data_IF_733712255507
#
_entry.id   IF_733712255507
#
_cell.length_a   1.000
_cell.length_b   1.000
_cell.length_c   1.000
_cell.angle_alpha   90.00
_cell.angle_beta   90.00
_cell.angle_gamma   90.00
#
_symmetry.space_group_name_H-M   'P 1'
#
loop_
_entity.id
_entity.type
_entity.pdbx_description
1 polymer ?
#
# COMPACT_ATOMS: atom_id res chain seq x y z
N UNK A 1 0.01 16.61 15.13
CA UNK A 1 -0.79 15.07 14.65
C UNK A 1 -1.61 15.46 14.02
N UNK A 2 -3.14 16.40 13.80
CA UNK A 2 -3.64 16.27 12.96
C UNK A 2 -3.15 16.17 11.01
N UNK A 3 -2.51 16.76 10.67
CA UNK A 3 -1.63 17.07 9.59
C UNK A 3 -0.71 15.20 9.45
N UNK A 4 -0.34 14.78 10.29
CA UNK A 4 0.15 13.45 10.12
C UNK A 4 -0.78 12.48 9.87
N UNK A 5 -1.98 12.17 10.89
CA UNK A 5 -3.20 11.68 10.18
C UNK A 5 -3.86 11.28 9.19
N UNK A 6 -4.17 13.15 8.65
CA UNK A 6 -4.61 13.39 7.19
C UNK A 6 -3.70 12.74 6.16
N UNK A 7 -1.76 12.86 6.45
CA UNK A 7 -1.21 12.12 5.36
C UNK A 7 -1.09 10.60 5.20
N UNK A 8 -1.26 10.16 6.39
CA UNK A 8 -1.40 8.46 6.25
C UNK A 8 -3.03 8.22 5.63
N UNK A 9 -3.82 9.18 6.02
CA UNK A 9 -5.06 8.70 5.42
C UNK A 9 -5.12 8.90 3.82
N UNK A 10 -4.24 10.21 3.16
CA UNK A 10 -4.32 10.08 1.80
C UNK A 10 -3.36 9.04 1.26
N UNK A 11 -2.35 8.67 2.04
CA UNK A 11 -1.36 7.41 1.63
C UNK A 11 -1.74 6.29 1.53
N UNK A 12 -3.08 6.01 2.01
CA UNK A 12 -4.08 4.63 2.30
C UNK A 12 -4.95 5.49 0.92
N UNK A 13 -5.44 6.00 0.77
CA UNK A 13 -6.21 6.27 -0.49
C UNK A 13 -5.60 6.09 -1.85
N UNK A 14 -4.09 6.51 -2.26
CA UNK A 14 -3.53 6.19 -3.17
C UNK A 14 -3.15 5.25 -3.59
N UNK A 15 -2.56 3.85 -2.54
CA UNK A 15 -2.40 2.74 -2.67
C UNK A 15 -3.92 2.18 -3.04
N UNK A 16 -5.23 2.55 -2.59
CA UNK A 16 -6.23 2.10 -2.92
C UNK A 16 -6.63 2.05 -4.39
N UNK A 17 -6.51 3.66 -4.75
CA UNK A 17 -6.52 3.74 -6.47
C UNK A 17 -5.51 3.23 -7.20
N UNK A 18 -4.63 3.05 -6.82
CA UNK A 18 -3.60 2.27 -7.61
C UNK A 18 -4.05 0.64 -7.43
N UNK A 19 -4.45 0.27 -6.57
CA UNK A 19 -5.19 -1.35 -6.53
C UNK A 19 -7.00 -1.33 -7.49
N UNK A 20 -7.75 0.24 -7.14
CA UNK A 20 -8.72 0.07 -8.16
C UNK A 20 -8.16 -0.32 -9.44
N UNK A 21 -7.08 0.68 -9.80
CA UNK A 21 -6.76 1.16 -11.89
C UNK A 21 -6.23 -0.49 -12.04
N UNK A 22 -5.52 -0.80 -11.09
CA UNK A 22 -5.44 -2.54 -11.63
C UNK A 22 -6.43 -3.67 -11.61
N UNK A 23 -7.22 -3.73 -10.76
CA UNK A 23 -8.65 -4.43 -10.63
C UNK A 23 -9.82 -4.21 -11.71
N UNK A 24 -9.60 -2.72 -12.45
CA UNK A 24 -10.69 -2.18 -13.49
C UNK A 24 -9.82 -3.05 -14.71
N UNK A 25 -8.98 -3.27 -14.91
CA UNK A 25 -7.82 -3.37 -15.96
C UNK A 25 -7.63 -2.62 -16.22
N UNK A 26 -7.30 -1.09 -16.55
CA UNK A 26 -7.30 0.38 -16.91
C UNK A 26 -5.67 0.52 -17.27
N UNK A 27 -5.49 0.63 -17.76
CA UNK A 27 -4.05 0.93 -18.45
C UNK A 27 -3.30 2.15 -17.38
N UNK A 28 -2.43 1.82 -16.56
CA UNK A 28 -1.69 2.78 -16.24
C UNK A 28 -0.89 3.93 -16.84
N UNK A 29 -0.90 3.95 -18.13
CA UNK A 29 -0.52 4.74 -18.69
C UNK A 29 -1.11 5.20 -19.66
N UNK A 30 -2.65 5.21 -19.44
CA UNK A 30 -3.97 5.90 -20.30
C UNK A 30 -3.54 7.13 -20.19
N UNK A 31 -3.61 7.81 -18.94
CA UNK A 31 -2.96 9.32 -19.07
C UNK A 31 -1.44 9.93 -17.93
N UNK A 32 -1.32 11.04 -17.76
CA UNK A 32 -0.74 12.03 -16.45
C UNK A 32 -1.27 11.51 -15.28
N UNK A 33 -2.74 11.71 -14.90
CA UNK A 33 -3.37 11.12 -13.97
C UNK A 33 -3.03 9.69 -13.19
N UNK A 34 -3.12 8.74 -14.25
CA UNK A 34 -3.32 7.44 -13.92
C UNK A 34 -2.26 6.84 -13.62
N UNK A 35 -0.75 7.75 -14.38
CA UNK A 35 0.40 7.04 -14.38
C UNK A 35 1.11 7.61 -13.26
N UNK A 36 0.77 8.86 -13.07
CA UNK A 36 1.39 9.72 -11.37
C UNK A 36 0.84 9.03 -10.29
N UNK A 37 -0.65 8.31 -10.36
CA UNK A 37 -1.26 7.51 -8.97
C UNK A 37 -0.30 6.11 -8.99
N UNK A 38 -0.12 5.58 -10.27
CA UNK A 38 0.38 4.24 -9.94
C UNK A 38 1.76 4.64 -9.58
N UNK A 39 2.23 5.12 -10.15
CA UNK A 39 3.41 5.89 -9.85
C UNK A 39 4.13 6.09 -8.34
N UNK A 40 3.35 6.96 -7.69
CA UNK A 40 3.01 7.51 -6.01
C UNK A 40 2.88 5.95 -5.50
N UNK A 41 1.77 5.53 -5.94
CA UNK A 41 1.59 4.32 -5.15
C UNK A 41 2.86 3.28 -5.01
N UNK A 42 3.25 3.24 -5.92
CA UNK A 42 4.31 2.06 -6.13
C UNK A 42 5.45 2.94 -5.14
N UNK A 43 5.86 3.61 -4.73
CA UNK A 43 6.77 4.60 -4.06
C UNK A 43 6.20 4.11 -2.88
N UNK A 44 5.04 4.40 -2.35
CA UNK A 44 4.50 4.54 -0.96
C UNK A 44 3.81 3.19 -0.59
N UNK A 45 4.06 1.38 -1.25
CA UNK A 45 3.70 0.64 -1.27
C UNK A 45 5.90 0.15 -0.65
N UNK A 46 7.11 0.56 -1.20
CA UNK A 46 8.25 -0.08 -1.13
C UNK A 46 8.45 0.01 0.50
N UNK A 47 8.15 0.46 1.51
CA UNK A 47 8.66 -0.04 2.93
C UNK A 47 7.59 -1.64 2.89
N UNK A 48 6.15 -1.76 2.42
CA UNK A 48 5.69 -2.67 2.55
C UNK A 48 6.28 -4.05 1.96
N UNK A 49 7.19 -3.75 1.34
CA UNK A 49 7.75 -4.55 -0.18
C UNK A 49 9.00 -4.97 1.07
N UNK A 50 9.88 -3.75 1.42
CA UNK A 50 10.67 -4.38 2.40
C UNK A 50 10.42 -5.24 3.50
N UNK A 51 9.43 -5.22 4.18
CA UNK A 51 9.07 -5.70 5.40
C UNK A 51 8.67 -6.97 4.99
N UNK A 52 7.37 -7.76 3.94
CA UNK A 52 7.30 -8.99 3.51
C UNK A 52 8.68 -9.53 2.90
N UNK A 53 9.69 -8.65 2.49
CA UNK A 53 10.49 -9.14 2.41
C UNK A 53 11.72 -9.69 3.36
N UNK A 54 11.94 -8.82 4.63
CA UNK A 54 12.43 -9.47 5.53
C UNK A 54 11.54 -10.31 6.60
N UNK A 55 10.07 -10.57 6.21
CA UNK A 55 9.71 -11.65 7.41
C UNK A 55 9.94 -12.82 7.14
N UNK A 56 10.45 -13.73 7.89
CA UNK A 56 10.39 -15.38 7.58
C UNK A 56 9.74 -16.16 7.42
N UNK A 57 9.17 -16.11 6.32
CA UNK A 57 8.08 -17.35 5.98
C UNK A 57 8.56 -18.17 5.34
N UNK A 58 7.66 -19.33 5.18
CA UNK A 58 7.61 -20.51 4.76
C UNK A 58 7.74 -20.18 3.90
N UNK A 59 8.22 -21.22 3.08
CA UNK A 59 8.34 -21.39 1.11
C UNK A 59 7.01 -21.50 0.55
N UNK A 60 5.86 -22.02 1.69
CA UNK A 60 4.55 -22.04 0.88
C UNK A 60 3.95 -20.60 0.98
N UNK A 61 4.06 -19.52 2.27
CA UNK A 61 3.81 -18.52 2.28
C UNK A 61 4.55 -17.48 1.07
N UNK A 62 6.14 -17.88 1.14
CA UNK A 62 6.18 -16.75 0.11
C UNK A 62 5.70 -17.25 -1.29
N UNK A 63 5.86 -18.26 -1.61
CA UNK A 63 4.94 -18.58 -2.77
C UNK A 63 3.69 -18.18 -2.92
N UNK A 64 3.10 -17.57 -1.67
CA UNK A 64 1.43 -17.36 -2.00
C UNK A 64 1.57 -15.97 -2.04
N UNK A 65 3.01 -14.97 -1.50
CA UNK A 65 3.26 -13.69 -1.61
C UNK A 65 3.73 -13.47 -3.06
N UNK A 66 4.54 -14.48 -3.82
CA UNK A 66 4.88 -13.73 -5.07
C UNK A 66 4.10 -14.35 -5.87
N UNK A 67 3.08 -15.21 -5.91
CA UNK A 67 2.09 -15.35 -6.37
C UNK A 67 1.07 -14.63 -6.75
N UNK A 68 0.57 -13.93 -5.26
CA UNK A 68 -0.43 -13.04 -4.92
C UNK A 68 -0.09 -11.45 -5.63
N UNK A 69 1.23 -11.15 -6.10
CA UNK A 69 1.55 -9.95 -6.92
C UNK A 69 1.17 -8.74 -6.36
N UNK A 70 0.74 -8.09 -7.44
CA UNK A 70 0.65 -6.25 -7.03
C UNK A 70 -0.42 -6.00 -5.89
N UNK A 71 -1.98 -6.81 -6.00
CA UNK A 71 -2.99 -6.67 -5.09
C UNK A 71 -2.08 -7.38 -3.23
N UNK A 72 -1.46 -8.09 -2.97
CA UNK A 72 -0.80 -8.83 -2.34
C UNK A 72 -0.24 -7.71 -0.93
N UNK A 73 0.61 -6.99 -2.16
CA UNK A 73 1.51 -5.80 -1.39
C UNK A 73 1.19 -4.42 -1.42
N UNK A 74 0.23 -4.15 -2.16
CA UNK A 74 -0.99 -3.05 -2.04
C UNK A 74 -1.58 -3.28 -0.49
N UNK A 75 -2.53 -4.49 -0.52
CA UNK A 75 -3.10 -4.41 0.71
C UNK A 75 -2.18 -4.70 2.18
N UNK A 76 -1.12 -5.11 2.16
CA UNK A 76 0.09 -5.18 2.83
C UNK A 76 0.30 -3.70 3.35
N UNK A 77 0.29 -2.66 2.41
CA UNK A 77 0.87 -1.30 2.45
C UNK A 77 -0.62 -0.83 3.45
N UNK A 78 -1.63 -0.83 2.94
CA UNK A 78 -2.67 -0.23 3.30
C UNK A 78 -2.80 -0.79 4.92
N UNK A 79 -2.27 -2.10 5.11
CA UNK A 79 -3.21 -2.62 6.92
C UNK A 79 -1.70 -2.05 7.37
N UNK A 80 0.01 -1.88 6.81
CA UNK A 80 0.78 -0.82 7.72
C UNK A 80 0.55 0.61 7.97
N UNK A 81 -0.29 1.10 7.17
CA UNK A 81 -0.07 2.51 7.20
C UNK A 81 -1.34 3.01 8.18
N UNK A 82 -2.40 2.01 7.92
CA UNK A 82 -3.48 1.61 9.33
C UNK A 82 -3.03 1.56 10.55
N UNK A 83 -2.23 0.59 10.41
CA UNK A 83 -1.64 0.65 12.22
C UNK A 83 -0.73 1.32 12.67
N UNK A 84 -0.59 2.33 11.83
CA UNK A 84 0.66 3.51 12.19
C UNK A 84 -0.50 5.06 12.63
N UNK A 85 -1.52 4.63 11.82
CA UNK A 85 -2.73 5.70 11.75
C UNK A 85 -3.63 5.63 13.29
N UNK A 86 -4.23 4.17 13.79
CA UNK A 86 -4.23 3.78 14.99
C UNK A 86 -3.00 4.17 15.96
N UNK A 87 -2.04 3.64 16.09
CA UNK A 87 -0.85 3.99 16.83
C UNK A 87 -0.78 5.44 17.22
N UNK A 88 -0.69 6.69 16.24
CA UNK A 88 -1.32 7.96 16.29
C UNK A 88 -2.04 8.32 17.39
N UNK A 89 -3.30 7.48 17.34
CA UNK A 89 -4.53 8.44 18.25
C UNK A 89 -4.63 7.56 19.58
N UNK A 90 -3.55 6.73 19.91
CA UNK A 90 -3.57 5.77 21.46
C UNK A 90 -2.96 6.77 22.28
N UNK A 91 -3.99 7.26 23.01
CA UNK A 91 -3.13 8.05 24.49
C UNK A 91 -3.40 9.31 24.39
N UNK A 92 -4.59 9.73 23.28
CA UNK A 92 -4.72 11.38 23.06
C UNK A 92 -5.81 11.55 24.07
N UNK A 93 -6.06 10.91 25.58
CA UNK A 93 -7.17 11.65 26.48
C UNK A 93 -6.24 12.31 27.22
#
# INVERSE_FOLDING_TARGET
MALLRTVLILVIIVILMHLGISYSGIDPNQNGLTSGVVGLARLLETPAQALLQALPLSTEQRRSVDTGGLPFVGFAAIGFYFILFLLLGVGRR
#
